data_IF_564577461661
#
_entry.id   IF_564577461661
#
_cell.length_a   1.000
_cell.length_b   1.000
_cell.length_c   1.000
_cell.angle_alpha   90.00
_cell.angle_beta   90.00
_cell.angle_gamma   90.00
#
_symmetry.space_group_name_H-M   'P 1'
#
loop_
_entity.id
_entity.type
_entity.pdbx_description
1 polymer ?
#
# COMPACT_ATOMS: atom_id res chain seq x y z
N UNK A 1 -30.15 -18.55 -2.33
CA UNK A 1 -30.37 -19.90 -1.63
C UNK A 1 -31.57 -20.87 -1.90
N UNK A 2 -31.55 -21.95 -2.41
CA UNK A 2 -32.52 -23.17 -2.79
C UNK A 2 -33.29 -23.32 -1.35
N UNK A 3 -34.41 -23.46 -1.59
CA UNK A 3 -35.83 -23.79 -0.43
C UNK A 3 -36.24 -24.65 -1.01
N UNK A 4 -36.35 -25.87 -0.48
CA UNK A 4 -37.22 -26.99 -1.03
C UNK A 4 -38.16 -27.71 0.16
N UNK A 5 -39.44 -27.70 0.42
CA UNK A 5 -40.05 -27.53 0.99
C UNK A 5 -39.90 -29.41 0.97
N UNK A 6 -40.12 -29.73 2.53
CA UNK A 6 -39.69 -31.01 2.82
C UNK A 6 -41.45 -31.90 2.47
N UNK A 7 -42.61 -31.12 2.74
CA UNK A 7 -43.88 -31.61 2.21
C UNK A 7 -44.66 -30.42 1.64
N UNK A 8 -45.26 -30.56 0.30
CA UNK A 8 -46.34 -29.36 -0.24
C UNK A 8 -45.76 -28.15 -1.00
N UNK A 9 -46.67 -26.92 -1.26
CA UNK A 9 -45.79 -25.60 -1.81
C UNK A 9 -45.80 -24.86 -1.07
N UNK A 10 -44.43 -23.97 -0.85
CA UNK A 10 -44.89 -22.60 -0.86
C UNK A 10 -45.79 -21.82 -1.46
N UNK A 11 -46.27 -21.23 -0.95
CA UNK A 11 -46.78 -19.93 -1.64
C UNK A 11 -46.06 -18.60 -1.03
N UNK A 12 -46.23 -17.72 -2.05
CA UNK A 12 -45.54 -15.94 -1.79
C UNK A 12 -45.46 -15.68 -0.66
N UNK A 13 -46.38 -15.70 -0.34
CA UNK A 13 -46.40 -15.27 1.22
C UNK A 13 -46.38 -16.01 1.96
N UNK A 14 -45.63 -17.24 2.34
CA UNK A 14 -45.66 -17.88 3.15
C UNK A 14 -43.72 -18.03 3.49
N UNK A 15 -42.97 -17.04 2.49
CA UNK A 15 -41.77 -16.47 2.32
C UNK A 15 -41.22 -14.91 2.90
N UNK A 16 -40.99 -15.03 3.92
CA UNK A 16 -40.63 -13.77 4.57
C UNK A 16 -38.99 -13.64 4.77
N UNK A 17 -38.56 -12.75 4.18
CA UNK A 17 -37.20 -12.42 4.35
C UNK A 17 -36.86 -11.02 5.70
N UNK A 18 -35.96 -11.40 6.83
CA UNK A 18 -35.61 -10.46 7.63
C UNK A 18 -33.96 -10.08 7.26
N UNK A 19 -33.61 -8.62 6.68
CA UNK A 19 -32.32 -8.72 6.94
C UNK A 19 -30.95 -9.31 8.26
N UNK A 20 -30.89 -10.27 7.95
CA UNK A 20 -29.48 -10.76 8.88
C UNK A 20 -28.47 -9.17 9.77
N UNK A 21 -28.29 -9.95 10.95
CA UNK A 21 -27.28 -8.69 11.48
C UNK A 21 -26.01 -9.38 10.71
N UNK A 22 -25.32 -8.16 11.00
CA UNK A 22 -23.72 -8.22 10.52
C UNK A 22 -23.06 -8.76 10.69
N UNK A 23 -21.95 -9.75 10.17
CA UNK A 23 -21.36 -10.77 10.57
C UNK A 23 -20.39 -10.08 11.48
N UNK A 24 -20.05 -8.64 11.38
CA UNK A 24 -18.80 -7.90 11.98
C UNK A 24 -19.26 -6.82 12.88
N UNK A 25 -18.54 -6.66 13.96
CA UNK A 25 -18.95 -5.75 15.27
C UNK A 25 -18.21 -4.53 14.89
N UNK A 26 -16.87 -4.56 14.30
CA UNK A 26 -16.37 -3.53 13.85
C UNK A 26 -15.56 -3.16 12.58
N UNK A 27 -15.28 -1.99 12.24
CA UNK A 27 -14.55 -1.59 11.31
C UNK A 27 -13.73 -0.76 11.94
N UNK A 28 -11.73 -1.23 10.61
CA UNK A 28 -11.15 -0.89 11.21
C UNK A 28 -10.57 -0.54 9.61
N UNK A 29 -10.66 0.96 9.30
CA UNK A 29 -10.19 1.40 8.16
C UNK A 29 -8.49 1.80 8.53
N UNK A 30 -8.12 1.42 7.72
CA UNK A 30 -5.86 1.76 7.07
C UNK A 30 -6.07 2.59 6.06
N UNK A 31 -5.59 3.87 6.32
CA UNK A 31 -5.23 4.38 4.98
C UNK A 31 -6.09 4.93 4.00
N UNK A 32 -7.29 5.08 4.30
CA UNK A 32 -7.86 5.67 3.63
C UNK A 32 -8.77 7.00 3.96
N UNK A 33 -8.93 7.98 3.45
CA UNK A 33 -8.57 9.65 3.98
C UNK A 33 -9.97 9.88 4.33
N UNK A 34 -11.21 9.18 3.06
CA UNK A 34 -12.38 9.27 3.33
C UNK A 34 -13.15 7.84 2.77
N UNK A 35 -14.19 8.42 3.02
CA UNK A 35 -15.44 6.50 3.15
C UNK A 35 -15.30 6.32 1.38
N UNK A 36 -15.60 7.25 0.69
CA UNK A 36 -15.42 7.02 -1.11
C UNK A 36 -14.11 6.37 -1.41
N UNK A 37 -12.87 6.58 -0.98
CA UNK A 37 -11.77 6.38 -1.03
C UNK A 37 -11.68 4.65 -1.15
N UNK A 38 -12.66 3.82 -0.27
CA UNK A 38 -12.95 2.15 0.03
C UNK A 38 -13.86 2.09 -1.13
N UNK A 39 -14.38 2.78 -2.07
CA UNK A 39 -14.73 2.06 -3.14
C UNK A 39 -16.11 1.48 -3.33
N UNK A 40 -16.43 0.46 -3.78
CA UNK A 40 -17.70 -0.75 -3.81
C UNK A 40 -17.75 -1.40 -2.67
N UNK A 41 -16.55 -1.53 -1.76
CA UNK A 41 -16.58 -1.83 -0.27
C UNK A 41 -17.65 -1.09 0.44
N UNK A 42 -17.31 -0.02 0.32
CA UNK A 42 -18.41 1.64 0.83
C UNK A 42 -19.77 1.49 0.34
N UNK A 43 -19.74 1.48 -1.13
CA UNK A 43 -21.25 1.89 -1.66
C UNK A 43 -22.15 0.63 -1.70
N UNK A 44 -21.85 -0.66 -1.58
CA UNK A 44 -22.30 -1.89 -1.64
C UNK A 44 -22.89 -1.74 -0.13
N UNK A 45 -21.86 -1.45 0.96
CA UNK A 45 -22.49 -1.98 2.63
C UNK A 45 -22.60 -0.50 2.93
N UNK A 46 -22.79 0.42 2.81
CA UNK A 46 -22.94 1.96 3.16
C UNK A 46 -24.23 1.89 4.50
N UNK A 47 -25.09 0.89 5.10
CA UNK A 47 -25.93 0.93 5.89
C UNK A 47 -24.89 -0.01 7.15
N UNK A 48 -23.88 -0.83 6.46
CA UNK A 48 -22.89 -1.70 7.91
C UNK A 48 -22.23 -0.10 8.57
N UNK A 49 -21.82 0.44 7.55
CA UNK A 49 -20.96 1.66 8.12
C UNK A 49 -21.09 2.78 8.56
N UNK A 50 -22.66 2.59 8.89
CA UNK A 50 -23.21 3.84 9.41
C UNK A 50 -24.04 3.44 10.85
N UNK A 51 -23.76 1.76 10.84
CA UNK A 51 -24.13 1.10 12.26
C UNK A 51 -23.14 0.58 13.13
N UNK A 52 -22.11 -0.19 12.32
CA UNK A 52 -20.74 -0.61 13.09
C UNK A 52 -20.23 0.45 13.76
N UNK A 53 -19.26 0.33 14.79
CA UNK A 53 -18.14 1.20 15.06
C UNK A 53 -17.45 1.22 13.99
N UNK A 54 -16.46 2.69 13.71
CA UNK A 54 -15.65 2.78 12.97
C UNK A 54 -14.56 3.78 13.75
N UNK A 55 -12.95 2.47 13.33
CA UNK A 55 -12.12 3.16 13.59
C UNK A 55 -11.12 3.53 12.76
N UNK A 56 -10.60 4.84 12.53
CA UNK A 56 -10.32 5.18 11.55
C UNK A 56 -8.60 5.83 12.04
N UNK A 57 -7.42 4.72 10.69
CA UNK A 57 -5.76 5.29 11.19
C UNK A 57 -5.86 5.88 9.97
N UNK A 58 -4.69 6.92 9.92
CA UNK A 58 -3.80 7.19 8.61
C UNK A 58 -3.18 8.33 9.43
N UNK A 59 -2.21 8.45 7.99
CA UNK A 59 -1.32 9.10 8.07
C UNK A 59 -1.43 10.52 7.17
N UNK A 60 -2.38 10.56 7.17
CA UNK A 60 -2.96 11.86 5.40
C UNK A 60 -3.15 13.07 6.44
N UNK A 61 -3.01 14.21 5.86
CA UNK A 61 -3.38 15.24 6.73
C UNK A 61 -4.66 15.82 6.03
N UNK A 62 -5.13 15.32 4.41
CA UNK A 62 -6.27 14.82 4.26
C UNK A 62 -7.49 14.44 4.58
N UNK A 63 -7.12 13.57 5.64
CA UNK A 63 -8.28 12.92 6.21
C UNK A 63 -9.60 13.27 7.00
N UNK A 64 -10.46 13.24 6.58
CA UNK A 64 -11.70 13.84 6.51
C UNK A 64 -12.27 13.27 8.51
N UNK A 65 -11.59 12.41 8.89
CA UNK A 65 -12.10 12.04 10.31
C UNK A 65 -13.55 11.22 10.64
N UNK A 66 -13.70 10.33 9.63
CA UNK A 66 -14.71 9.73 10.08
C UNK A 66 -15.13 8.82 10.33
N UNK A 67 -14.15 8.27 11.33
CA UNK A 67 -14.29 7.82 12.44
C UNK A 67 -14.84 7.95 13.78
N UNK A 68 -15.62 7.24 14.33
CA UNK A 68 -15.88 7.43 15.92
C UNK A 68 -14.58 7.78 17.12
N UNK A 69 -13.46 6.54 16.19
CA UNK A 69 -12.22 7.01 16.65
C UNK A 69 -11.38 7.11 16.08
N UNK A 70 -10.55 8.42 15.81
CA UNK A 70 -9.47 8.44 15.18
C UNK A 70 -8.03 8.31 15.33
N UNK A 71 -7.29 7.31 14.97
CA UNK A 71 -6.23 7.75 15.51
C UNK A 71 -4.55 8.06 13.73
N UNK A 72 -4.72 9.57 14.11
CA UNK A 72 -4.54 10.45 12.83
C UNK A 72 -3.07 10.76 13.39
N UNK A 73 -2.13 10.36 12.62
CA UNK A 73 -0.65 11.20 13.13
C UNK A 73 0.35 11.56 11.71
N UNK A 74 -0.35 12.64 11.38
CA UNK A 74 0.48 12.87 10.17
C UNK A 74 1.79 13.56 10.37
N UNK A 75 2.69 13.05 11.35
CA UNK A 75 3.84 13.12 11.63
C UNK A 75 4.72 11.93 11.34
N UNK A 76 4.03 11.22 11.46
CA UNK A 76 4.57 9.50 10.94
C UNK A 76 4.62 9.28 9.64
N UNK A 77 5.97 8.73 8.89
CA UNK A 77 6.01 8.32 7.75
C UNK A 77 4.75 7.55 7.21
N UNK A 78 4.97 6.30 7.76
CA UNK A 78 3.84 5.24 7.33
C UNK A 78 3.05 4.80 8.20
N UNK A 79 1.97 3.94 7.63
CA UNK A 79 0.96 3.55 8.28
C UNK A 79 1.89 2.55 9.46
N UNK A 80 2.43 1.32 9.19
CA UNK A 80 3.38 0.56 9.64
C UNK A 80 3.76 0.91 11.06
N UNK A 81 3.96 2.16 11.23
CA UNK A 81 5.10 3.01 12.07
C UNK A 81 3.91 3.37 13.29
N UNK A 82 2.21 3.99 13.14
CA UNK A 82 1.42 4.02 13.86
C UNK A 82 0.74 2.62 14.36
N UNK A 83 0.72 1.74 13.18
CA UNK A 83 -0.14 -0.38 13.74
C UNK A 83 1.16 -0.58 15.03
N UNK A 84 2.37 -0.42 14.58
CA UNK A 84 3.22 -0.44 15.55
C UNK A 84 3.27 -0.26 16.86
N UNK A 85 3.33 1.06 17.01
CA UNK A 85 3.37 1.88 18.39
C UNK A 85 1.87 1.75 18.88
N UNK A 86 1.07 1.66 17.88
CA UNK A 86 -0.71 1.13 18.36
C UNK A 86 -0.26 -0.31 19.61
N UNK A 87 -0.09 -1.29 18.72
CA UNK A 87 0.15 -2.38 19.02
C UNK A 87 1.24 -2.53 20.42
N UNK A 88 2.47 -2.02 20.72
CA UNK A 88 3.54 -1.88 21.77
C UNK A 88 2.72 -0.91 22.49
N UNK A 89 2.05 -0.17 22.52
CA UNK A 89 1.48 0.12 23.56
C UNK A 89 0.47 -0.04 24.63
N UNK A 90 -0.75 -0.91 23.69
CA UNK A 90 -1.35 -1.97 24.19
C UNK A 90 -0.59 -3.25 24.84
N UNK A 91 0.38 -3.67 24.75
CA UNK A 91 0.88 -4.47 24.73
C UNK A 91 0.91 -6.04 24.29
N UNK A 92 0.14 -6.35 23.16
CA UNK A 92 -0.35 -7.08 21.95
C UNK A 92 1.06 -7.87 22.16
N UNK A 93 1.30 -9.18 21.84
CA UNK A 93 2.54 -9.62 21.09
C UNK A 93 2.28 -9.25 19.49
N UNK A 94 3.57 -9.25 19.37
CA UNK A 94 3.97 -9.04 17.98
C UNK A 94 4.92 -10.26 17.68
N UNK A 95 4.78 -11.34 17.01
CA UNK A 95 5.27 -12.22 16.27
C UNK A 95 6.20 -12.20 15.08
N UNK A 96 6.97 -12.63 14.91
CA UNK A 96 7.88 -12.87 13.29
C UNK A 96 7.20 -12.07 12.31
N UNK A 97 6.25 -12.77 12.10
CA UNK A 97 5.32 -12.76 10.87
C UNK A 97 4.35 -11.21 11.01
N UNK A 98 4.18 -10.83 11.99
CA UNK A 98 3.65 -9.42 12.15
C UNK A 98 4.93 -8.48 12.38
N UNK A 99 5.68 -8.46 12.65
CA UNK A 99 7.03 -7.88 12.42
C UNK A 99 7.69 -7.41 11.47
N UNK A 100 7.28 -8.72 10.43
CA UNK A 100 7.87 -8.50 9.38
C UNK A 100 7.15 -7.85 8.13
N UNK A 101 5.49 -7.86 8.07
CA UNK A 101 5.15 -6.85 7.37
C UNK A 101 4.32 -5.67 8.01
N UNK A 102 5.05 -5.44 9.30
CA UNK A 102 5.24 -4.16 9.58
C UNK A 102 6.50 -3.46 9.40
N UNK A 103 7.36 -4.59 9.26
CA UNK A 103 8.56 -3.91 8.77
C UNK A 103 8.93 -3.22 7.21
N UNK A 104 8.23 -4.30 6.58
CA UNK A 104 7.87 -4.65 4.52
C UNK A 104 6.84 -3.57 4.79
N UNK A 105 6.38 -2.75 4.86
CA UNK A 105 5.53 -1.25 5.00
C UNK A 105 6.52 -0.17 5.31
N UNK A 106 7.17 -0.40 6.27
CA UNK A 106 8.34 0.69 6.34
C UNK A 106 8.76 0.92 4.95
N UNK A 107 9.96 -0.18 5.32
CA UNK A 107 10.62 -0.95 3.92
C UNK A 107 10.38 0.20 2.56
N UNK A 108 9.14 -0.10 1.87
CA UNK A 108 8.22 -0.06 0.90
C UNK A 108 8.08 1.42 0.86
N UNK A 109 7.53 1.95 1.97
CA UNK A 109 7.26 3.34 1.72
C UNK A 109 8.54 4.85 2.13
N UNK A 110 9.52 4.28 2.63
CA UNK A 110 10.69 4.52 3.15
C UNK A 110 11.65 4.54 1.65
N UNK A 111 11.43 3.78 0.83
CA UNK A 111 12.15 3.58 -0.10
C UNK A 111 13.81 2.87 -0.28
N UNK A 112 13.36 1.93 1.32
CA UNK A 112 14.54 1.22 1.68
C UNK A 112 15.34 2.01 2.60
N UNK A 113 15.02 3.23 3.21
CA UNK A 113 15.71 4.51 4.27
C UNK A 113 15.98 5.23 3.17
N UNK A 114 15.54 5.63 1.99
CA UNK A 114 15.94 6.59 0.93
C UNK A 114 15.58 8.06 1.44
N UNK A 115 13.62 7.81 1.63
CA UNK A 115 13.52 8.30 1.73
C UNK A 115 13.94 9.86 3.06
N UNK A 116 14.24 11.42 2.04
CA UNK A 116 14.34 12.40 2.81
C UNK A 116 14.07 12.86 4.30
N UNK A 117 12.91 12.51 4.31
CA UNK A 117 11.31 12.36 5.46
C UNK A 117 11.78 11.85 6.18
N UNK A 118 12.50 10.60 6.31
CA UNK A 118 13.19 9.83 7.16
C UNK A 118 12.91 10.34 8.77
N UNK A 119 12.46 9.83 9.91
CA UNK A 119 12.47 9.97 10.87
C UNK A 119 13.32 9.74 11.94
N UNK A 120 13.85 9.74 13.45
CA UNK A 120 14.28 8.53 14.23
C UNK A 120 13.56 7.83 14.46
N UNK A 121 12.12 8.08 15.18
CA UNK A 121 11.13 7.38 15.13
C UNK A 121 11.17 6.07 14.14
N UNK A 122 11.17 6.41 12.91
CA UNK A 122 11.02 5.06 12.04
C UNK A 122 11.99 4.26 12.16
N UNK A 123 13.44 4.61 12.13
CA UNK A 123 14.61 3.83 12.37
C UNK A 123 14.63 3.25 13.70
N UNK A 124 13.98 3.59 14.63
CA UNK A 124 13.70 3.04 15.94
C UNK A 124 12.89 1.95 16.00
N UNK A 125 11.32 2.35 15.33
CA UNK A 125 10.27 1.18 15.34
C UNK A 125 11.23 -0.12 14.16
N UNK A 126 12.16 0.78 13.19
CA UNK A 126 12.18 -0.33 12.49
C UNK A 126 13.53 -1.59 13.21
N UNK A 127 14.48 -0.81 13.98
CA UNK A 127 15.41 -1.37 14.58
C UNK A 127 14.43 -2.65 15.65
N UNK A 128 13.24 -2.37 16.37
CA UNK A 128 12.21 -2.92 17.02
C UNK A 128 11.91 -3.84 16.62
N UNK A 129 11.46 -3.95 15.60
CA UNK A 129 10.93 -4.71 14.25
C UNK A 129 12.07 -6.10 13.91
N UNK A 130 13.05 -5.50 13.80
CA UNK A 130 14.32 -6.30 13.29
C UNK A 130 14.56 -7.12 14.72
N UNK A 131 14.60 -6.82 16.43
CA UNK A 131 14.77 -7.27 17.04
C UNK A 131 13.88 -8.57 17.69
N UNK A 132 12.41 -8.78 17.17
CA UNK A 132 11.54 -9.23 17.09
C UNK A 132 11.27 -10.27 15.85
N UNK A 133 12.58 -10.06 14.87
CA UNK A 133 12.89 -11.44 14.33
C UNK A 133 12.15 -10.84 12.76
N UNK A 134 11.69 -9.41 12.39
CA UNK A 134 11.36 -9.46 10.81
C UNK A 134 12.67 -10.17 10.24
N UNK A 135 11.64 -10.37 8.87
CA UNK A 135 12.55 -11.55 8.11
C UNK A 135 13.10 -10.40 6.98
N UNK A 136 14.02 -9.65 7.63
CA UNK A 136 14.17 -8.20 6.62
C UNK A 136 14.83 -8.46 5.07
N UNK A 137 15.98 -9.91 5.72
CA UNK A 137 16.22 -10.35 3.53
C UNK A 137 15.25 -10.69 2.68
N UNK A 138 14.89 -11.24 2.93
CA UNK A 138 13.14 -11.49 2.68
C UNK A 138 12.24 -10.84 1.71
N UNK A 139 12.23 -9.25 2.66
CA UNK A 139 11.63 -8.52 2.60
C UNK A 139 12.16 -7.49 1.39
N UNK A 140 13.58 -7.46 1.51
CA UNK A 140 14.41 -7.15 0.49
C UNK A 140 15.18 -7.49 -0.70
N UNK A 141 14.70 -9.05 -0.99
CA UNK A 141 15.00 -9.81 -1.82
C UNK A 141 13.55 -9.80 -2.82
N UNK A 142 12.47 -9.89 -2.19
CA UNK A 142 11.11 -9.53 -2.87
C UNK A 142 11.04 -7.94 -3.20
N UNK A 143 11.24 -7.67 -3.02
CA UNK A 143 10.88 -5.87 -3.25
C UNK A 143 11.84 -5.07 -4.34
N UNK A 144 13.21 -5.60 -4.35
CA UNK A 144 14.43 -5.27 -4.88
C UNK A 144 15.22 -5.69 -5.63
N UNK A 145 15.17 -7.54 -5.22
CA UNK A 145 15.91 -8.24 -5.64
C UNK A 145 15.32 -9.14 -7.03
N UNK A 146 14.09 -9.04 -6.85
CA UNK A 146 13.52 -9.89 -8.09
C UNK A 146 13.32 -9.49 -9.05
N UNK A 147 14.22 -8.60 -9.40
CA UNK A 147 14.34 -7.73 -11.41
C UNK A 147 14.56 -9.10 -12.43
N UNK A 148 13.16 -8.98 -13.14
CA UNK A 148 13.08 -9.99 -14.38
C UNK A 148 14.43 -9.36 -15.17
N UNK A 149 15.16 -9.99 -15.95
CA UNK A 149 16.32 -9.97 -17.11
C UNK A 149 15.67 -9.26 -18.18
N UNK A 150 13.97 -8.76 -18.38
CA UNK A 150 13.78 -8.84 -19.24
C UNK A 150 13.80 -6.67 -18.90
N UNK A 151 13.37 -6.69 -17.75
CA UNK A 151 13.59 -5.02 -17.10
C UNK A 151 14.87 -4.90 -16.84
N UNK A 152 15.99 -5.25 -16.73
CA UNK A 152 17.10 -5.26 -16.60
C UNK A 152 17.64 -5.30 -18.28
N UNK A 153 17.52 -5.61 -19.37
CA UNK A 153 17.48 -4.88 -21.00
C UNK A 153 16.87 -3.67 -21.26
N UNK A 154 15.87 -2.80 -20.78
CA UNK A 154 15.04 -2.00 -21.12
C UNK A 154 15.81 -1.30 -20.13
N UNK A 155 16.19 -1.70 -18.95
CA UNK A 155 16.65 -0.18 -18.28
C UNK A 155 18.37 -0.22 -18.96
N UNK A 156 19.28 -1.10 -19.57
CA UNK A 156 20.00 -0.88 -20.61
C UNK A 156 19.86 -0.33 -21.99
N UNK A 157 18.51 -0.13 -22.22
CA UNK A 157 18.21 0.66 -23.62
C UNK A 157 17.63 1.99 -23.68
N UNK A 158 17.33 2.40 -22.41
CA UNK A 158 17.12 3.35 -21.40
C UNK A 158 18.46 4.13 -21.50
N UNK A 159 19.70 3.41 -20.47
CA UNK A 159 20.49 4.17 -20.25
C UNK A 159 21.88 4.42 -21.70
N UNK A 160 21.72 3.75 -22.64
CA UNK A 160 22.41 3.89 -23.38
C UNK A 160 21.61 4.65 -24.68
N UNK A 161 20.46 5.34 -24.47
CA UNK A 161 19.76 6.00 -25.31
C UNK A 161 19.82 7.35 -24.84
N UNK A 162 20.35 7.48 -23.65
CA UNK A 162 19.75 8.76 -22.90
C UNK A 162 20.97 9.75 -23.39
N UNK A 163 19.82 10.83 -23.37
CA UNK A 163 20.55 12.45 -23.89
C UNK A 163 20.84 13.47 -22.53
N UNK A 164 21.56 13.96 -22.49
CA UNK A 164 21.64 15.38 -21.90
C UNK A 164 21.69 16.75 -22.07
N UNK A 165 20.92 17.67 -21.99
CA UNK A 165 21.08 18.90 -22.43
C UNK A 165 20.91 20.04 -20.91
N UNK A 166 21.74 21.59 -21.29
CA UNK A 166 21.59 22.50 -20.65
C UNK A 166 22.55 22.16 -18.91
N UNK A 167 23.75 21.41 -19.23
CA UNK A 167 24.67 20.67 -18.38
C UNK A 167 23.73 19.87 -17.47
N UNK A 168 22.83 18.89 -17.57
CA UNK A 168 22.48 17.72 -17.03
C UNK A 168 20.98 18.28 -16.24
N UNK A 169 21.05 19.55 -16.51
CA UNK A 169 19.40 19.84 -16.40
C UNK A 169 18.38 19.13 -16.65
N UNK A 170 18.09 18.89 -18.18
CA UNK A 170 17.32 18.20 -18.94
C UNK A 170 17.82 16.75 -19.49
N UNK A 171 17.48 15.89 -19.05
CA UNK A 171 17.60 14.15 -19.34
C UNK A 171 16.37 13.60 -20.24
N UNK A 172 16.55 12.95 -21.27
CA UNK A 172 15.87 12.15 -21.70
C UNK A 172 16.32 10.98 -22.95
N UNK A 173 15.50 10.12 -22.80
CA UNK A 173 15.90 8.77 -23.42
C UNK A 173 14.32 8.52 -24.25
N UNK A 174 14.36 8.07 -25.51
CA UNK A 174 13.38 7.41 -26.19
C UNK A 174 13.71 5.90 -26.69
N UNK A 175 12.43 5.57 -26.26
CA UNK A 175 12.64 3.60 -26.82
C UNK A 175 11.47 3.97 -27.95
N UNK A 176 11.92 2.93 -29.07
CA UNK A 176 10.89 2.66 -30.35
C UNK A 176 9.99 1.77 -29.64
N UNK A 177 9.05 1.92 -30.50
CA UNK A 177 7.60 1.21 -30.36
C UNK A 177 7.88 -0.34 -30.40
N UNK A 178 8.97 -1.08 -31.24
CA UNK A 178 8.97 -2.31 -31.32
C UNK A 178 9.26 -2.63 -29.33
N UNK A 179 10.52 -1.85 -28.85
CA UNK A 179 10.93 -2.32 -27.67
C UNK A 179 10.02 -2.55 -26.48
N UNK A 180 9.12 -1.70 -26.90
CA UNK A 180 8.07 -1.45 -25.74
C UNK A 180 7.25 -2.48 -25.80
N UNK A 181 6.50 -3.38 -26.85
CA UNK A 181 5.93 -3.88 -27.51
C UNK A 181 6.67 -5.66 -26.85
N UNK A 182 7.70 -5.69 -26.74
CA UNK A 182 8.26 -6.75 -25.94
C UNK A 182 8.41 -6.90 -24.68
N UNK A 183 7.91 -6.32 -23.80
CA UNK A 183 7.71 -5.65 -22.66
C UNK A 183 6.24 -6.06 -21.80
N UNK A 184 5.12 -6.17 -22.62
CA UNK A 184 4.14 -6.13 -22.43
C UNK A 184 3.35 -5.19 -21.20
N UNK A 185 2.28 -5.45 -20.39
CA UNK A 185 2.03 -4.59 -19.32
C UNK A 185 2.40 -4.44 -18.48
N UNK A 186 3.61 -5.28 -17.64
CA UNK A 186 4.38 -5.21 -16.79
C UNK A 186 5.00 -3.43 -17.32
N UNK A 187 5.35 -2.92 -18.43
CA UNK A 187 6.25 -1.73 -18.90
C UNK A 187 5.98 -0.77 -18.49
N UNK A 188 5.00 -0.27 -18.21
CA UNK A 188 4.29 1.40 -17.38
C UNK A 188 4.66 1.30 -16.10
N UNK A 189 4.77 0.49 -14.89
CA UNK A 189 4.91 0.37 -13.98
C UNK A 189 6.85 0.74 -13.76
N UNK A 190 7.22 -0.41 -14.86
CA UNK A 190 9.00 -0.32 -14.66
C UNK A 190 9.17 0.63 -15.33
N UNK A 191 8.73 1.90 -16.03
CA UNK A 191 9.19 2.71 -16.63
C UNK A 191 9.26 3.80 -15.05
N UNK A 192 8.11 3.70 -14.77
CA UNK A 192 8.06 4.83 -13.50
C UNK A 192 9.30 4.87 -12.58
N UNK A 193 9.39 3.37 -12.38
CA UNK A 193 10.38 3.00 -11.26
C UNK A 193 11.86 3.22 -11.84
N UNK A 194 12.13 3.45 -12.96
CA UNK A 194 13.56 3.79 -13.99
C UNK A 194 13.76 5.27 -13.69
N UNK A 195 12.55 5.62 -14.13
CA UNK A 195 12.45 7.16 -14.11
C UNK A 195 12.78 8.06 -12.43
N UNK A 196 12.11 7.31 -11.57
CA UNK A 196 12.37 7.49 -10.01
C UNK A 196 13.82 7.41 -10.11
N UNK A 197 14.30 6.14 -10.13
CA UNK A 197 15.80 5.35 -9.83
C UNK A 197 16.43 6.62 -10.45
N UNK A 198 16.57 6.80 -11.32
CA UNK A 198 17.30 8.17 -12.62
C UNK A 198 17.27 9.62 -11.71
N UNK A 199 16.01 10.16 -11.75
CA UNK A 199 16.26 11.26 -10.70
C UNK A 199 16.64 10.95 -9.55
N UNK A 200 16.45 9.91 -8.65
CA UNK A 200 16.92 9.82 -7.25
C UNK A 200 18.72 10.04 -7.59
N UNK A 201 19.53 9.67 -8.85
CA UNK A 201 20.99 9.45 -9.06
C UNK A 201 21.30 10.73 -9.78
N UNK A 202 20.66 11.45 -10.33
CA UNK A 202 21.36 12.88 -10.59
C UNK A 202 20.79 13.97 -9.87
N UNK A 203 21.48 14.50 -9.23
CA UNK A 203 21.16 15.74 -8.35
C UNK A 203 20.59 16.51 -8.81
N UNK A 204 21.54 17.19 -10.15
CA UNK A 204 21.48 18.27 -11.05
C UNK A 204 20.22 18.47 -12.13
N UNK A 205 19.49 17.25 -12.49
CA UNK A 205 18.50 17.10 -13.21
C UNK A 205 16.91 17.75 -12.43
N UNK A 206 16.49 18.71 -13.19
CA UNK A 206 15.13 19.54 -12.96
C UNK A 206 14.04 19.14 -14.00
N UNK A 207 14.47 17.84 -14.54
CA UNK A 207 13.69 17.38 -15.20
C UNK A 207 14.57 16.07 -15.99
N UNK A 208 13.25 14.95 -16.01
CA UNK A 208 13.54 13.36 -16.40
C UNK A 208 12.69 12.94 -17.53
#
# INVERSE_FOLDING_TARGET
>A
FIISPSSGWFKQEDISTKAGDFKYDLIIAIGSKDLESLGRLYDDNVEFFFKAPLINIDNDPANEVYGQINLLDINSLTLSEIIFRLLEEKGLEIDSDIATCLLAGIIHETKNFKNNRLTPDTLLASSKLISLKARREEIIDRFYRSRDVSLLKLWGRILNNLQSEENDQFIWSAIGRQASADLGQASIRSLEEIIEDLIGNIPESKMV
#
